data_IF_508937713557
#
_entry.id   IF_508937713557
#
_cell.length_a   1.000
_cell.length_b   1.000
_cell.length_c   1.000
_cell.angle_alpha   90.00
_cell.angle_beta   90.00
_cell.angle_gamma   90.00
#
_symmetry.space_group_name_H-M   'P 1'
#
loop_
_entity.id
_entity.type
_entity.pdbx_description
1 polymer ?
#
# COMPACT_ATOMS: atom_id res chain seq x y z
N UNK A 1 4.33 10.89 16.75
CA UNK A 1 5.26 10.46 15.75
C UNK A 1 6.68 9.12 16.77
N UNK A 2 6.96 9.83 17.64
CA UNK A 2 7.98 8.91 18.71
C UNK A 2 7.44 7.93 19.16
N UNK A 3 6.45 7.60 19.26
CA UNK A 3 5.63 6.16 20.03
C UNK A 3 5.16 5.47 18.57
N UNK A 4 5.41 5.76 17.66
CA UNK A 4 5.85 4.77 16.53
C UNK A 4 6.93 4.14 15.90
N UNK A 5 7.58 2.85 15.94
CA UNK A 5 8.54 2.12 15.53
C UNK A 5 8.80 2.82 14.24
N UNK A 6 10.49 2.81 13.87
CA UNK A 6 11.03 3.53 12.63
C UNK A 6 10.28 2.89 11.50
N UNK A 7 10.13 1.57 11.72
CA UNK A 7 9.35 1.09 10.22
C UNK A 7 7.79 1.69 10.30
N UNK A 8 7.31 1.99 11.56
CA UNK A 8 5.87 2.25 11.18
C UNK A 8 6.18 3.88 10.22
N UNK A 9 6.82 4.52 10.99
CA UNK A 9 7.20 5.96 10.19
C UNK A 9 7.52 6.13 8.80
N UNK A 10 8.59 4.90 8.47
CA UNK A 10 8.56 4.71 6.73
C UNK A 10 7.51 4.24 6.37
N UNK A 11 6.86 3.77 6.35
CA UNK A 11 5.48 3.37 5.73
C UNK A 11 4.59 4.79 5.36
N UNK A 12 4.45 5.23 6.99
CA UNK A 12 3.65 6.65 6.71
C UNK A 12 4.59 7.30 5.64
N UNK A 13 5.76 7.60 5.64
CA UNK A 13 6.17 8.49 4.58
C UNK A 13 6.02 8.30 3.34
N UNK A 14 6.41 6.85 2.71
CA UNK A 14 6.01 6.02 1.47
C UNK A 14 4.52 5.98 1.26
N UNK A 15 3.43 6.15 1.98
CA UNK A 15 2.06 6.41 2.20
C UNK A 15 2.03 8.03 1.64
N UNK A 16 2.72 8.70 1.70
CA UNK A 16 2.50 10.18 1.52
C UNK A 16 2.94 10.76 -0.07
N UNK A 17 4.20 10.07 0.06
CA UNK A 17 4.82 9.86 -1.59
C UNK A 17 3.93 9.40 -2.64
N UNK A 18 2.92 8.44 -2.15
CA UNK A 18 2.25 8.23 -3.53
C UNK A 18 1.36 8.74 -3.58
N UNK A 19 0.97 9.37 -3.03
CA UNK A 19 -1.04 9.84 -2.53
C UNK A 19 -0.69 11.73 -2.97
N UNK A 20 -1.36 12.08 -4.08
CA UNK A 20 -1.51 13.46 -4.17
C UNK A 20 -3.73 13.87 -4.47
N UNK A 21 -3.61 14.41 -3.16
CA UNK A 21 -2.85 15.32 -2.55
C UNK A 21 -2.67 14.48 -0.77
N UNK A 22 -1.53 15.00 -0.36
CA UNK A 22 -1.08 14.34 0.48
C UNK A 22 -0.29 15.27 1.31
N UNK A 23 -0.39 15.50 3.24
CA UNK A 23 0.67 16.41 3.86
C UNK A 23 0.90 15.03 4.68
N UNK A 24 2.34 15.58 5.17
CA UNK A 24 2.94 14.93 6.25
C UNK A 24 2.27 15.21 7.42
N UNK A 25 2.43 14.62 8.65
CA UNK A 25 2.18 14.83 9.92
C UNK A 25 2.67 16.14 10.64
N UNK A 26 3.78 16.59 10.20
CA UNK A 26 4.44 18.32 10.39
C UNK A 26 3.30 18.84 9.90
N UNK A 27 3.25 19.15 8.69
CA UNK A 27 2.27 19.71 8.42
C UNK A 27 1.08 19.83 8.82
N UNK A 28 0.30 18.66 8.84
CA UNK A 28 -1.27 18.49 9.37
C UNK A 28 -1.14 19.48 11.00
N UNK A 29 0.05 19.12 11.72
CA UNK A 29 0.47 19.13 13.47
C UNK A 29 0.20 21.13 12.96
N UNK A 30 1.26 21.40 12.31
CA UNK A 30 1.50 22.93 12.63
C UNK A 30 -0.25 24.15 12.06
N UNK A 31 -0.79 23.06 10.75
CA UNK A 31 -1.97 23.65 10.17
C UNK A 31 -3.58 23.34 11.41
N UNK A 32 -3.29 22.35 12.29
CA UNK A 32 -4.02 22.12 13.26
C UNK A 32 -3.99 23.16 14.35
N UNK A 33 -2.82 23.72 14.85
CA UNK A 33 -2.37 24.68 15.96
C UNK A 33 -2.97 25.92 15.04
N UNK A 34 -2.77 26.27 13.82
CA UNK A 34 -3.43 27.63 13.84
C UNK A 34 -5.00 27.98 13.58
N UNK A 35 -5.93 26.62 13.90
CA UNK A 35 -7.39 26.28 13.39
C UNK A 35 -7.86 27.74 14.55
N UNK A 36 -9.05 28.20 14.04
CA UNK A 36 -9.92 28.75 15.08
C UNK A 36 -11.01 28.40 14.78
N UNK A 37 -12.49 28.42 15.99
CA UNK A 37 -13.09 28.02 15.71
C UNK A 37 -14.22 28.66 14.47
N UNK A 38 -13.59 30.02 14.32
CA UNK A 38 -14.49 30.83 13.25
C UNK A 38 -13.96 30.45 12.01
N UNK A 39 -12.58 30.22 11.95
CA UNK A 39 -11.99 29.51 10.67
C UNK A 39 -13.00 28.57 10.73
N UNK A 40 -13.07 26.93 11.29
CA UNK A 40 -13.55 26.01 11.29
C UNK A 40 -15.25 26.11 10.93
N UNK A 41 -15.31 27.12 11.13
CA UNK A 41 -17.17 27.43 11.16
C UNK A 41 -17.28 27.86 9.42
N UNK A 42 -16.42 28.77 8.84
CA UNK A 42 -16.44 29.46 7.55
C UNK A 42 -15.80 28.36 6.58
N UNK A 43 -14.80 27.34 7.08
CA UNK A 43 -14.54 25.96 6.78
C UNK A 43 -15.73 24.94 6.12
N UNK A 44 -16.58 24.73 6.99
CA UNK A 44 -18.00 23.84 7.32
C UNK A 44 -18.92 24.71 6.55
N UNK A 45 -19.18 25.60 6.28
CA UNK A 45 -19.90 26.81 5.35
C UNK A 45 -19.98 26.90 3.99
N UNK A 46 -18.28 26.82 3.47
CA UNK A 46 -18.25 26.24 2.37
C UNK A 46 -18.10 24.74 1.68
N UNK A 47 -17.65 23.67 2.41
CA UNK A 47 -17.55 22.92 2.44
C UNK A 47 -18.81 22.16 2.02
N UNK A 48 -20.38 22.82 2.90
CA UNK A 48 -21.47 22.15 2.30
C UNK A 48 -22.25 22.66 0.82
N UNK A 49 -21.51 23.50 0.36
CA UNK A 49 -21.80 24.03 -0.77
C UNK A 49 -21.02 23.12 -2.28
N UNK A 50 -20.19 22.80 -1.50
CA UNK A 50 -19.20 21.64 -2.74
C UNK A 50 -19.28 20.31 -2.45
N UNK A 51 -20.09 19.21 -1.38
CA UNK A 51 -20.17 18.70 -0.45
C UNK A 51 -20.87 17.55 -1.77
N UNK A 52 -20.19 16.55 -1.99
CA UNK A 52 -21.06 15.09 -2.31
C UNK A 52 -21.12 14.26 -1.97
N UNK A 53 -22.17 13.73 -1.49
CA UNK A 53 -22.31 12.38 -0.34
C UNK A 53 -22.85 11.24 -1.13
N UNK A 54 -22.54 10.46 -0.98
CA UNK A 54 -22.58 8.84 -1.12
C UNK A 54 -23.04 8.34 -0.18
N UNK A 55 -24.70 7.85 -0.08
CA UNK A 55 -25.30 7.02 0.86
C UNK A 55 -25.20 5.39 0.38
N UNK A 56 -24.06 4.33 1.20
CA UNK A 56 -24.20 3.03 1.35
C UNK A 56 -24.85 2.56 2.37
N UNK A 57 -25.76 1.62 2.11
CA UNK A 57 -26.51 0.88 3.47
C UNK A 57 -25.66 -0.39 3.35
N UNK A 58 -25.88 -0.95 4.79
CA UNK A 58 -25.12 -2.32 4.17
C UNK A 58 -25.67 -3.04 6.12
N UNK A 59 -26.01 -3.81 6.30
CA UNK A 59 -26.61 -4.97 7.38
C UNK A 59 -28.26 -5.01 7.45
N UNK A 60 -28.52 -5.13 8.68
CA UNK A 60 -29.64 -5.18 8.49
C UNK A 60 -30.73 -4.28 8.34
N UNK A 61 -30.77 -4.04 7.37
CA UNK A 61 -31.50 -2.25 6.36
C UNK A 61 -31.99 -2.78 5.86
N UNK A 62 -33.55 -1.83 5.32
CA UNK A 62 -33.95 -2.08 4.20
C UNK A 62 -33.95 -0.85 3.33
N UNK A 63 -34.37 -0.99 2.10
CA UNK A 63 -33.69 0.05 1.14
C UNK A 63 -34.47 1.51 1.63
N UNK A 64 -35.56 1.47 1.93
CA UNK A 64 -36.39 2.54 2.93
C UNK A 64 -35.72 2.88 4.01
N UNK A 65 -34.80 2.54 4.68
CA UNK A 65 -33.94 2.65 6.18
C UNK A 65 -32.99 3.67 5.15
N UNK A 66 -32.48 3.15 4.06
CA UNK A 66 -31.43 3.58 3.59
C UNK A 66 -31.67 4.84 2.75
N UNK A 67 -32.74 4.84 1.91
CA UNK A 67 -32.92 6.30 1.57
C UNK A 67 -33.82 7.47 2.37
N UNK A 68 -34.18 7.34 3.44
CA UNK A 68 -34.65 7.94 4.61
C UNK A 68 -33.63 8.73 5.14
N UNK A 69 -32.44 7.44 5.78
CA UNK A 69 -30.89 8.35 5.96
C UNK A 69 -30.48 9.01 5.16
N UNK A 70 -30.68 8.83 3.67
CA UNK A 70 -30.49 10.03 2.34
C UNK A 70 -30.94 11.39 2.48
N UNK A 71 -32.43 10.57 2.45
CA UNK A 71 -33.33 11.70 2.68
C UNK A 71 -32.88 12.90 3.96
N UNK A 72 -32.43 12.37 5.11
CA UNK A 72 -32.02 13.74 6.42
C UNK A 72 -30.86 14.04 6.39
N UNK A 73 -29.89 13.80 5.07
CA UNK A 73 -28.59 14.43 4.94
C UNK A 73 -28.80 15.40 3.97
N UNK A 74 -29.76 15.34 2.79
CA UNK A 74 -30.14 15.86 1.89
C UNK A 74 -29.90 17.92 2.21
N UNK A 75 -30.82 18.07 3.08
CA UNK A 75 -30.95 19.46 3.54
C UNK A 75 -29.46 19.91 4.02
N UNK A 76 -28.05 19.02 4.51
CA UNK A 76 -27.26 19.64 4.62
C UNK A 76 -26.18 19.92 3.32
N UNK A 77 -26.64 19.55 2.06
CA UNK A 77 -25.68 19.20 1.11
C UNK A 77 -26.44 20.56 0.04
N UNK A 78 -25.66 21.63 -0.35
CA UNK A 78 -25.61 22.61 -1.06
C UNK A 78 -26.27 21.67 -2.52
N UNK A 79 -26.87 23.18 -3.11
CA UNK A 79 -27.93 22.76 -4.50
C UNK A 79 -26.82 22.74 -5.55
N UNK A 80 -25.56 23.08 -5.46
CA UNK A 80 -24.39 23.16 -6.36
C UNK A 80 -23.77 21.52 -6.37
N UNK A 81 -24.26 20.50 -5.44
CA UNK A 81 -23.12 19.58 -5.13
C UNK A 81 -23.03 18.97 -6.34
N UNK A 82 -22.51 19.32 -7.23
CA UNK A 82 -21.76 18.59 -8.60
C UNK A 82 -20.69 18.65 -8.83
N UNK A 83 -19.61 19.12 -8.52
CA UNK A 83 -17.92 19.46 -9.05
C UNK A 83 -17.40 17.38 -8.83
N UNK A 84 -17.35 17.52 -9.67
CA UNK A 84 -16.58 16.46 -9.44
C UNK A 84 -15.44 16.44 -8.50
N UNK A 85 -15.56 15.15 -7.73
CA UNK A 85 -14.75 15.25 -6.67
C UNK A 85 -13.03 14.96 -7.37
N UNK A 86 -12.30 15.57 -7.39
CA UNK A 86 -11.11 15.29 -7.38
C UNK A 86 -10.42 13.74 -6.76
N UNK A 87 -10.58 12.70 -8.03
CA UNK A 87 -10.12 11.44 -7.40
C UNK A 87 -8.32 11.37 -6.70
N UNK A 88 -8.10 11.12 -5.66
CA UNK A 88 -6.78 11.07 -5.22
C UNK A 88 -6.35 9.88 -6.25
N UNK A 89 -5.11 11.23 -6.57
CA UNK A 89 -4.36 10.05 -7.83
C UNK A 89 -3.27 9.44 -6.81
N UNK A 90 -2.42 8.53 -7.48
CA UNK A 90 -1.34 7.98 -6.80
C UNK A 90 -1.00 7.98 -8.01
N UNK A 91 0.59 8.43 -8.20
CA UNK A 91 1.75 9.06 -8.90
C UNK A 91 2.05 7.63 -9.75
N UNK A 92 1.32 7.87 -11.13
CA UNK A 92 1.90 6.64 -11.64
C UNK A 92 2.83 7.13 -12.85
N UNK A 93 4.16 7.31 -12.29
CA UNK A 93 5.27 7.70 -13.08
C UNK A 93 6.12 6.00 -13.44
N UNK A 94 5.92 5.44 -14.94
CA UNK A 94 6.39 4.52 -14.90
C UNK A 94 8.14 5.37 -15.26
N UNK A 95 9.16 4.42 -14.47
CA UNK A 95 10.45 4.47 -14.86
C UNK A 95 10.84 5.61 -13.20
N UNK A 96 10.13 5.75 -12.60
CA UNK A 96 10.53 7.26 -11.87
C UNK A 96 10.60 6.18 -10.26
N UNK A 97 11.77 6.82 -9.69
CA UNK A 97 12.38 6.71 -8.57
C UNK A 97 12.46 7.78 -7.39
N UNK A 98 11.28 6.97 -6.97
CA UNK A 98 11.06 8.47 -6.06
C UNK A 98 12.02 8.12 -4.49
N UNK A 99 12.99 8.56 -3.85
CA UNK A 99 13.47 8.39 -2.22
C UNK A 99 13.42 9.29 -1.51
N UNK A 100 13.43 9.01 -0.32
CA UNK A 100 13.21 9.90 0.95
C UNK A 100 14.13 9.42 2.02
N UNK A 101 14.75 10.18 2.41
CA UNK A 101 15.56 10.49 2.90
C UNK A 101 15.82 11.50 4.38
N UNK A 102 15.30 10.69 5.35
CA UNK A 102 15.65 11.42 6.73
C UNK A 102 15.92 10.67 8.01
N UNK A 103 16.94 11.38 8.88
CA UNK A 103 17.67 11.08 9.48
C UNK A 103 16.83 11.26 11.04
N UNK A 104 17.40 10.00 11.67
CA UNK A 104 16.13 9.59 13.48
C UNK A 104 17.03 10.16 14.37
N UNK A 105 16.36 10.13 15.53
CA UNK A 105 17.67 10.10 16.67
C UNK A 105 16.74 8.93 17.48
N UNK A 106 16.00 8.12 16.97
CA UNK A 106 16.44 6.53 17.26
C UNK A 106 17.71 5.81 16.82
N UNK A 107 17.88 4.98 17.82
CA UNK A 107 19.26 4.13 17.72
C UNK A 107 18.97 3.57 16.08
N UNK A 108 18.22 2.86 15.58
CA UNK A 108 17.81 1.50 14.58
C UNK A 108 17.70 2.73 12.90
N UNK A 109 17.99 1.79 12.30
CA UNK A 109 17.60 2.23 10.49
C UNK A 109 16.51 1.20 10.18
N UNK A 110 15.73 2.01 9.09
CA UNK A 110 14.71 1.67 8.60
C UNK A 110 14.78 1.94 6.96
N UNK A 111 14.44 0.92 6.17
CA UNK A 111 14.50 0.76 5.21
C UNK A 111 13.14 0.37 4.38
N UNK A 112 12.26 0.93 3.46
CA UNK A 112 11.03 0.29 2.57
C UNK A 112 11.37 0.93 1.53
N UNK A 113 11.40 -0.18 0.27
CA UNK A 113 11.30 -0.60 -0.96
C UNK A 113 10.21 -0.67 -1.48
N UNK A 114 9.31 -0.32 -2.73
CA UNK A 114 8.18 -0.47 -3.09
C UNK A 114 8.61 -0.29 -4.71
N UNK A 115 7.81 -1.71 -5.27
CA UNK A 115 7.74 -1.83 -6.83
C UNK A 115 6.46 -1.42 -7.27
N UNK A 116 6.01 -0.76 -8.44
CA UNK A 116 4.49 -0.12 -8.18
C UNK A 116 4.76 -1.22 -9.91
N UNK A 117 3.07 -1.69 -10.20
CA UNK A 117 2.89 -2.55 -11.38
C UNK A 117 2.48 -1.25 -11.88
N UNK A 118 2.77 -0.59 -13.37
CA UNK A 118 1.89 1.00 -13.99
C UNK A 118 0.41 0.25 -14.56
N UNK A 119 0.57 -1.51 -14.66
CA UNK A 119 -0.86 -1.95 -14.86
C UNK A 119 -2.01 -2.13 -13.85
N UNK A 120 -3.15 -1.69 -14.21
CA UNK A 120 -4.27 -1.43 -13.36
C UNK A 120 -4.89 -2.63 -13.50
N UNK A 121 -5.55 -3.38 -12.54
CA UNK A 121 -6.89 -4.70 -12.60
C UNK A 121 -6.52 -5.26 -11.77
N UNK A 122 -7.40 -6.19 -11.84
CA UNK A 122 -7.77 -7.68 -11.24
C UNK A 122 -6.16 -8.54 -11.19
N UNK A 123 -5.72 -8.42 -12.80
CA UNK A 123 -4.36 -9.18 -13.27
C UNK A 123 -3.28 -8.83 -12.35
N UNK A 124 -2.65 -7.80 -12.36
CA UNK A 124 -1.95 -7.05 -11.62
C UNK A 124 -1.84 -7.23 -10.26
N UNK A 125 -3.02 -7.03 -9.62
CA UNK A 125 -3.28 -7.62 -8.17
C UNK A 125 -3.16 -9.19 -7.65
N UNK A 126 -3.85 -9.52 -8.46
CA UNK A 126 -3.73 -11.50 -8.40
C UNK A 126 -1.64 -11.53 -9.17
N UNK A 127 -1.31 -11.10 -9.67
CA UNK A 127 0.31 -11.22 -9.95
C UNK A 127 1.33 -10.77 -8.61
N UNK A 128 0.78 -9.74 -7.87
CA UNK A 128 1.37 -9.53 -6.68
C UNK A 128 1.02 -10.03 -5.35
N UNK A 129 -0.11 -10.47 -5.41
CA UNK A 129 -0.39 -11.55 -4.32
C UNK A 129 0.00 -12.63 -4.25
N UNK A 130 0.44 -13.20 -5.82
CA UNK A 130 1.26 -14.49 -5.93
C UNK A 130 2.70 -14.67 -5.51
N UNK A 131 3.05 -13.00 -5.94
CA UNK A 131 4.32 -12.90 -5.75
C UNK A 131 4.87 -13.01 -4.41
N UNK A 132 4.08 -12.60 -3.74
CA UNK A 132 4.44 -12.32 -2.15
C UNK A 132 4.40 -13.30 -1.88
N UNK A 133 3.75 -14.17 -2.05
CA UNK A 133 3.53 -15.51 -1.22
C UNK A 133 4.43 -16.77 -1.52
N UNK A 134 5.20 -16.36 -2.59
CA UNK A 134 6.27 -16.57 -3.14
C UNK A 134 7.63 -16.04 -2.14
N UNK A 135 7.79 -15.20 -2.14
CA UNK A 135 8.73 -14.49 -1.55
C UNK A 135 8.61 -13.87 0.07
N UNK A 136 7.62 -13.93 0.59
CA UNK A 136 7.41 -13.56 2.22
C UNK A 136 8.15 -14.60 2.83
N UNK A 137 7.92 -15.79 2.86
CA UNK A 137 8.83 -16.47 3.71
C UNK A 137 10.54 -16.76 3.60
N UNK A 138 10.69 -16.44 2.60
CA UNK A 138 12.38 -16.73 1.77
C UNK A 138 13.04 -14.98 1.91
N UNK A 139 12.20 -13.92 1.80
CA UNK A 139 12.45 -12.53 2.58
C UNK A 139 13.02 -12.88 3.60
N UNK A 140 12.49 -13.44 4.66
CA UNK A 140 12.47 -12.98 6.04
C UNK A 140 13.03 -13.95 6.34
N UNK A 141 13.42 -15.15 5.93
CA UNK A 141 14.67 -16.21 6.13
C UNK A 141 15.51 -15.58 5.93
N UNK A 142 15.59 -15.32 4.84
CA UNK A 142 17.15 -14.63 4.43
C UNK A 142 17.33 -13.44 5.33
N UNK A 143 16.76 -12.54 5.16
CA UNK A 143 17.50 -11.40 6.09
C UNK A 143 16.99 -11.16 7.77
N UNK A 144 16.11 -11.93 8.08
CA UNK A 144 16.33 -11.61 9.59
C UNK A 144 16.54 -12.79 10.54
N UNK A 145 16.76 -14.42 9.63
CA UNK A 145 17.30 -15.58 10.36
C UNK A 145 18.49 -15.52 9.81
N UNK A 146 18.98 -15.46 8.55
CA UNK A 146 20.02 -15.94 8.33
C UNK A 146 21.15 -14.93 8.34
N UNK A 147 20.81 -13.23 8.10
CA UNK A 147 21.69 -12.04 8.27
C UNK A 147 21.45 -11.41 9.79
N UNK A 148 20.25 -11.77 10.31
CA UNK A 148 20.07 -11.88 11.32
C UNK A 148 20.06 -9.51 11.31
N UNK A 149 19.54 -9.25 10.42
CA UNK A 149 19.96 -7.86 10.74
C UNK A 149 19.01 -7.17 11.27
N UNK A 150 16.92 -7.75 11.59
CA UNK A 150 16.70 -7.16 12.59
C UNK A 150 15.28 -7.72 12.79
N UNK A 151 14.77 -6.91 14.14
CA UNK A 151 13.29 -7.42 14.55
C UNK A 151 12.01 -7.15 13.45
N UNK A 152 12.55 -6.74 12.49
CA UNK A 152 11.49 -6.48 11.67
C UNK A 152 12.30 -6.43 10.24
N UNK A 153 11.32 -7.67 9.76
CA UNK A 153 12.32 -8.13 7.80
C UNK A 153 10.65 -8.65 7.18
N UNK A 154 9.85 -8.05 6.67
CA UNK A 154 8.83 -8.73 5.79
C UNK A 154 8.98 -7.81 4.38
N UNK A 155 8.22 -8.77 3.96
CA UNK A 155 7.43 -7.95 2.43
C UNK A 155 6.12 -8.01 2.70
N UNK A 156 5.24 -7.35 1.92
CA UNK A 156 3.85 -7.32 1.58
C UNK A 156 3.42 -6.28 0.25
N UNK A 157 2.31 -7.14 0.13
CA UNK A 157 1.51 -7.07 -1.04
C UNK A 157 1.29 -5.71 -0.84
N UNK A 158 1.27 -4.15 -2.07
CA UNK A 158 0.81 -2.89 -1.91
C UNK A 158 -0.41 -3.02 -2.99
N UNK A 159 -1.34 -2.71 -2.07
CA UNK A 159 -3.07 -2.19 -2.89
C UNK A 159 -3.52 -1.12 -3.20
N UNK A 160 -3.47 -0.25 -4.24
CA UNK A 160 -3.78 0.88 -4.40
C UNK A 160 -5.42 0.99 -5.67
N UNK A 161 -6.08 1.78 -5.54
CA UNK A 161 -7.42 2.29 -6.06
C UNK A 161 -7.11 1.63 -7.47
N UNK A 162 -6.31 2.13 -8.04
CA UNK A 162 -5.93 1.82 -9.49
C UNK A 162 -4.15 1.46 -9.39
N UNK A 163 -3.34 0.59 -8.86
CA UNK A 163 -2.42 -0.11 -9.19
C UNK A 163 -2.41 -1.29 -7.86
N UNK A 164 -1.07 -2.32 -7.87
CA UNK A 164 -0.39 -2.81 -7.37
C UNK A 164 0.27 -2.86 -7.08
N UNK A 165 1.55 -3.68 -6.20
CA UNK A 165 2.98 -3.46 -6.23
C UNK A 165 2.88 -4.56 -5.38
N UNK A 166 4.66 -4.90 -5.19
CA UNK A 166 5.49 -5.39 -3.75
C UNK A 166 6.31 -4.59 -2.97
N UNK A 167 6.15 -4.91 -1.85
CA UNK A 167 7.12 -4.01 -1.15
C UNK A 167 7.92 -4.68 -0.18
N UNK A 168 9.20 -4.40 0.24
CA UNK A 168 9.94 -5.00 1.44
C UNK A 168 10.41 -3.96 1.93
N UNK A 169 10.54 -4.36 3.38
CA UNK A 169 11.03 -3.42 4.57
C UNK A 169 11.52 -4.63 5.88
N UNK A 170 12.82 -3.47 6.29
CA UNK A 170 13.34 -4.25 7.48
C UNK A 170 13.61 -2.81 8.35
N UNK A 171 13.64 -3.21 9.56
CA UNK A 171 14.31 -2.07 10.24
C UNK A 171 15.16 -3.13 11.32
N UNK A 172 16.56 -2.35 11.58
CA UNK A 172 17.68 -3.12 11.94
C UNK A 172 18.46 -2.03 12.78
N UNK A 173 19.13 -2.90 14.26
CA UNK A 173 20.12 -2.25 15.01
C UNK A 173 21.07 -2.36 14.09
N UNK A 174 21.24 -2.96 13.28
CA UNK A 174 22.81 -3.68 13.29
C UNK A 174 23.24 -3.01 11.84
N UNK A 175 22.86 -2.90 11.16
CA UNK A 175 22.79 -1.94 9.42
C UNK A 175 22.27 -0.78 9.25
N UNK A 176 23.16 0.21 8.91
CA UNK A 176 22.50 1.82 7.82
C UNK A 176 21.53 1.40 6.80
N UNK A 177 21.25 2.32 6.25
CA UNK A 177 20.13 2.50 5.02
C UNK A 177 20.85 1.74 4.04
N UNK A 178 22.38 2.82 3.65
CA UNK A 178 22.91 2.12 2.69
C UNK A 178 23.14 0.24 2.94
N UNK A 179 23.51 -0.33 3.32
CA UNK A 179 24.20 -1.42 4.06
C UNK A 179 22.92 -2.58 4.16
N UNK A 180 21.31 -2.07 4.21
CA UNK A 180 20.30 -2.49 4.22
C UNK A 180 19.87 -2.91 2.60
N UNK A 181 20.53 -1.59 1.79
CA UNK A 181 19.65 -1.72 0.51
C UNK A 181 20.93 -2.45 -0.03
N UNK A 182 21.95 -2.81 -0.19
CA UNK A 182 22.72 -3.83 -0.74
C UNK A 182 22.53 -5.27 -0.16
N UNK A 183 21.99 -5.29 0.69
CA UNK A 183 21.24 -6.85 1.45
C UNK A 183 19.96 -7.03 0.42
N UNK A 184 19.37 -5.62 0.04
CA UNK A 184 17.53 -6.07 -0.51
C UNK A 184 18.21 -6.53 -1.82
N UNK A 185 19.37 -5.43 -2.98
CA UNK A 185 19.66 -5.90 -3.94
C UNK A 185 20.08 -7.25 -4.25
N UNK A 186 21.14 -7.46 -2.94
CA UNK A 186 21.42 -9.55 -3.46
C UNK A 186 20.34 -10.02 -3.38
N UNK A 187 19.42 -10.12 -2.47
CA UNK A 187 18.07 -11.00 -1.98
C UNK A 187 17.29 -10.90 -3.50
N UNK A 188 17.46 -9.68 -4.06
CA UNK A 188 16.29 -9.55 -5.28
C UNK A 188 17.02 -10.50 -6.59
N UNK A 189 18.21 -10.33 -6.81
CA UNK A 189 19.39 -10.90 -7.98
C UNK A 189 18.83 -12.84 -7.30
N UNK A 190 19.12 -13.12 -6.43
CA UNK A 190 19.41 -14.47 -5.72
C UNK A 190 17.78 -14.89 -5.85
N UNK A 191 16.93 -14.03 -5.51
CA UNK A 191 15.11 -14.44 -5.71
C UNK A 191 14.92 -14.60 -6.97
N UNK A 192 15.18 -14.23 -8.32
CA UNK A 192 14.78 -14.68 -9.54
C UNK A 192 15.43 -16.20 -9.78
N UNK A 193 16.36 -16.26 -9.38
CA UNK A 193 17.01 -17.82 -9.63
C UNK A 193 15.70 -18.82 -8.79
N UNK A 194 15.80 -18.33 -7.34
CA UNK A 194 14.47 -19.04 -6.56
C UNK A 194 13.20 -19.50 -7.46
N UNK A 195 13.01 -18.37 -7.96
CA UNK A 195 11.53 -17.95 -8.70
C UNK A 195 11.30 -18.90 -9.84
N UNK A 196 12.14 -18.97 -10.76
CA UNK A 196 12.20 -19.87 -11.87
C UNK A 196 12.37 -20.80 -11.68
N UNK A 197 13.07 -21.22 -10.70
CA UNK A 197 13.10 -22.95 -9.69
C UNK A 197 11.79 -23.54 -9.19
N UNK A 198 11.03 -22.67 -8.50
CA UNK A 198 9.22 -22.93 -7.92
C UNK A 198 8.84 -24.45 -8.93
N UNK A 199 8.37 -25.12 -8.26
CA UNK A 199 7.86 -26.06 -8.84
C UNK A 199 6.42 -26.04 -9.18
N UNK A 200 5.35 -26.73 -10.15
CA UNK A 200 4.25 -26.50 -10.41
C UNK A 200 3.18 -26.99 -8.75
N UNK A 201 3.91 -28.36 -8.11
CA UNK A 201 3.28 -28.46 -6.67
C UNK A 201 3.47 -27.09 -6.03
N UNK A 202 4.93 -26.42 -6.14
CA UNK A 202 4.91 -24.97 -5.00
C UNK A 202 4.09 -24.09 -4.84
N UNK A 203 3.77 -23.68 -6.79
CA UNK A 203 2.99 -22.74 -7.03
C UNK A 203 1.52 -23.09 -6.64
N UNK A 204 1.08 -23.90 -7.17
CA UNK A 204 -0.52 -23.94 -6.13
C UNK A 204 -0.70 -24.46 -5.23
N UNK A 205 0.10 -24.33 -4.59
CA UNK A 205 0.33 -24.66 -2.73
C UNK A 205 0.22 -23.10 -2.75
N UNK A 206 0.65 -22.08 -3.20
CA UNK A 206 0.41 -20.68 -2.99
C UNK A 206 -0.54 -20.02 -3.83
N UNK A 207 -1.06 -20.61 -4.90
CA UNK A 207 -2.41 -20.21 -5.37
C UNK A 207 -3.24 -20.13 -4.20
N UNK A 208 -3.45 -21.53 -3.67
CA UNK A 208 -4.25 -21.97 -2.75
C UNK A 208 -4.38 -21.30 -1.51
N UNK A 209 -3.39 -20.94 -1.18
CA UNK A 209 -3.45 -20.06 0.33
C UNK A 209 -3.96 -18.54 -0.05
N UNK A 210 -3.58 -18.24 -1.08
CA UNK A 210 -3.92 -17.10 -1.61
C UNK A 210 -5.68 -17.30 -1.85
N UNK A 211 -5.77 -17.77 -2.34
CA UNK A 211 -7.32 -18.15 -2.75
C UNK A 211 -8.38 -18.24 -1.55
N UNK A 212 -7.58 -19.24 -0.71
CA UNK A 212 -8.37 -19.05 0.74
C UNK A 212 -8.68 -18.04 1.60
N UNK A 213 -7.52 -17.36 1.61
CA UNK A 213 -7.45 -15.83 2.55
C UNK A 213 -8.54 -14.75 1.34
N UNK A 214 -8.58 -14.88 0.00
CA UNK A 214 -9.77 -14.12 -0.32
C UNK A 214 -10.92 -14.72 -0.51
N UNK A 215 -11.31 -15.97 -0.08
CA UNK A 215 -12.56 -16.07 0.30
C UNK A 215 -12.76 -16.40 1.61
N UNK A 216 -12.03 -16.54 2.45
CA UNK A 216 -12.25 -16.54 3.90
C UNK A 216 -13.66 -15.88 4.03
N UNK A 217 -14.77 -16.91 4.75
CA UNK A 217 -16.19 -16.10 5.45
C UNK A 217 -15.28 -15.45 6.29
N UNK A 218 -15.84 -13.59 6.03
CA UNK A 218 -15.58 -12.99 6.80
C UNK A 218 -17.02 -13.11 8.20
N UNK A 219 -15.73 -12.79 9.36
CA UNK A 219 -15.80 -13.42 10.82
C UNK A 219 -16.61 -12.38 11.63
N UNK A 220 -17.03 -11.16 11.45
CA UNK A 220 -17.62 -9.76 11.55
C UNK A 220 -18.27 -8.90 10.35
N UNK A 221 -19.21 -8.14 10.42
CA UNK A 221 -20.00 -7.43 9.70
C UNK A 221 -18.82 -6.92 9.05
N UNK A 222 -18.16 -5.93 9.92
CA UNK A 222 -16.85 -4.53 9.22
C UNK A 222 -16.17 -5.40 8.61
N UNK A 223 -15.66 -6.44 8.40
CA UNK A 223 -14.89 -7.63 7.20
C UNK A 223 -16.06 -7.84 5.96
N UNK A 224 -16.85 -7.63 6.40
CA UNK A 224 -17.52 -8.11 5.02
C UNK A 224 -17.91 -6.44 4.79
N UNK A 225 -17.98 -5.72 5.11
CA UNK A 225 -18.10 -4.18 5.20
C UNK A 225 -16.95 -3.85 3.93
N UNK A 226 -15.99 -4.01 4.57
CA UNK A 226 -14.53 -3.97 4.23
C UNK A 226 -14.55 -4.08 2.36
N UNK A 227 -14.89 -5.51 2.14
CA UNK A 227 -14.79 -5.81 0.55
C UNK A 227 -15.59 -4.80 -0.24
N UNK A 228 -17.31 -4.15 0.18
CA UNK A 228 -18.25 -3.14 -0.66
C UNK A 228 -17.35 -2.30 -0.49
N UNK A 229 -16.74 -1.99 0.42
CA UNK A 229 -15.61 -0.24 0.85
C UNK A 229 -15.24 -0.22 -0.02
N UNK A 230 -14.32 -1.30 -0.31
CA UNK A 230 -13.63 -0.82 -1.72
C UNK A 230 -13.75 -0.96 -2.98
N UNK A 231 -14.80 -1.52 -3.29
CA UNK A 231 -15.50 -1.29 -4.29
C UNK A 231 -16.16 -0.06 -4.81
N UNK A 232 -16.74 0.46 -3.72
CA UNK A 232 -17.22 1.52 -3.79
C UNK A 232 -16.06 2.71 -3.79
N UNK A 233 -15.01 3.13 -2.91
CA UNK A 233 -13.67 4.13 -3.55
C UNK A 233 -13.14 3.45 -4.78
N UNK A 234 -13.33 2.46 -5.34
CA UNK A 234 -12.95 2.47 -6.76
C UNK A 234 -14.04 2.79 -7.43
N UNK A 235 -15.57 3.20 -7.10
CA UNK A 235 -16.14 3.43 -8.05
C UNK A 235 -17.04 1.87 -8.69
N UNK A 236 -16.55 0.74 -8.18
CA UNK A 236 -16.82 -0.89 -8.67
C UNK A 236 -18.66 -0.44 -8.17
N UNK A 237 -19.59 -0.27 -9.01
CA UNK A 237 -20.74 -0.34 -8.27
C UNK A 237 -21.49 -1.48 -8.70
N UNK A 238 -20.95 -2.58 -9.23
CA UNK A 238 -21.04 -4.57 -9.55
C UNK A 238 -20.87 -5.00 -8.05
N UNK A 239 -19.96 -4.27 -7.08
CA UNK A 239 -19.58 -4.97 -6.50
C UNK A 239 -18.91 -6.40 -6.26
N UNK A 240 -18.42 -6.26 -7.77
CA UNK A 240 -17.65 -8.01 -7.99
C UNK A 240 -16.46 -7.92 -8.00
N UNK A 241 -15.52 -6.96 -7.13
CA UNK A 241 -13.95 -6.73 -7.26
C UNK A 241 -13.02 -7.85 -6.53
N UNK A 242 -13.77 -8.49 -5.88
CA UNK A 242 -13.63 -9.94 -5.17
C UNK A 242 -13.42 -11.23 -6.18
N UNK A 243 -14.66 -11.04 -6.37
CA UNK A 243 -15.01 -12.32 -7.72
C UNK A 243 -13.97 -11.87 -8.75
N UNK A 244 -13.90 -10.90 -8.89
CA UNK A 244 -12.46 -10.96 -10.35
C UNK A 244 -11.37 -10.89 -9.93
N UNK A 245 -11.27 -10.36 -8.44
CA UNK A 245 -9.44 -10.85 -7.95
C UNK A 245 -9.25 -12.57 -8.02
N UNK A 246 -10.31 -13.17 -7.83
CA UNK A 246 -10.40 -14.23 -7.65
C UNK A 246 -10.57 -15.08 -8.35
N UNK A 247 -10.72 -14.68 -9.51
CA UNK A 247 -10.70 -15.40 -11.09
C UNK A 247 -9.18 -14.80 -11.74
N UNK A 248 -8.91 -13.82 -11.51
CA UNK A 248 -7.59 -13.56 -11.88
C UNK A 248 -6.34 -14.36 -10.82
N UNK A 249 -6.49 -14.83 -9.91
CA UNK A 249 -5.55 -15.38 -9.29
C UNK A 249 -5.85 -17.15 -9.48
N UNK A 250 -6.59 -17.31 -10.01
CA UNK A 250 -6.98 -19.02 -10.44
C UNK A 250 -6.52 -18.75 -11.85
N UNK A 251 -6.26 -17.94 -12.42
CA UNK A 251 -6.02 -18.17 -14.31
C UNK A 251 -4.36 -17.29 -14.27
N UNK A 252 -4.16 -16.95 -13.15
CA UNK A 252 -2.43 -16.77 -13.17
C UNK A 252 -1.51 -17.27 -12.85
N UNK A 253 -0.12 -17.54 -14.23
CA UNK A 253 0.69 -18.23 -14.16
C UNK A 253 1.83 -18.14 -13.29
N UNK A 254 2.37 -19.25 -13.53
CA UNK A 254 4.11 -18.82 -12.37
C UNK A 254 4.97 -18.08 -13.48
N UNK A 255 5.00 -18.10 -15.24
CA UNK A 255 5.49 -17.78 -16.18
C UNK A 255 5.71 -16.19 -15.93
N UNK A 256 4.00 -15.60 -15.75
CA UNK A 256 3.63 -14.36 -15.85
C UNK A 256 4.16 -13.63 -14.06
N UNK A 257 4.02 -14.40 -13.32
CA UNK A 257 4.51 -13.88 -11.67
C UNK A 257 6.21 -13.75 -12.24
N UNK A 258 6.95 -14.62 -12.63
CA UNK A 258 8.15 -14.43 -12.85
C UNK A 258 8.39 -13.51 -13.74
N UNK A 259 7.59 -13.22 -14.93
CA UNK A 259 8.53 -12.26 -15.60
C UNK A 259 7.83 -10.44 -15.04
N UNK A 260 6.92 -10.73 -14.14
CA UNK A 260 6.16 -9.53 -13.40
C UNK A 260 7.63 -8.93 -12.46
N UNK A 261 8.24 -9.74 -11.93
CA UNK A 261 9.87 -9.36 -11.13
C UNK A 261 10.83 -9.15 -11.39
N UNK A 262 10.55 -9.82 -12.72
CA UNK A 262 11.98 -9.65 -13.71
C UNK A 262 12.08 -7.92 -14.10
N UNK A 263 10.41 -7.61 -14.31
CA UNK A 263 10.15 -6.37 -14.94
C UNK A 263 9.91 -5.24 -14.02
N UNK A 264 9.58 -5.51 -13.12
CA UNK A 264 9.23 -4.25 -11.68
C UNK A 264 10.57 -4.36 -11.02
N UNK A 265 11.29 -5.09 -10.53
CA UNK A 265 11.88 -5.74 -9.60
C UNK A 265 13.49 -5.11 -10.16
N UNK A 266 14.04 -5.92 -10.87
CA UNK A 266 15.25 -6.26 -11.65
C UNK A 266 14.97 -4.91 -12.82
N UNK A 267 14.19 -4.71 -13.26
CA UNK A 267 13.96 -3.86 -14.76
C UNK A 267 13.36 -2.76 -14.09
N UNK A 268 13.54 -1.43 -15.63
CA UNK A 268 12.91 -0.61 -15.31
C UNK A 268 11.32 -0.01 -15.91
N UNK A 269 10.71 -1.37 -15.92
CA UNK A 269 9.50 -1.13 -16.16
C UNK A 269 8.55 -0.81 -14.80
N UNK A 270 8.99 -0.69 -13.68
CA UNK A 270 8.47 -0.17 -12.61
C UNK A 270 8.62 1.21 -12.15
N UNK A 271 7.01 1.76 -11.16
CA UNK A 271 8.01 3.22 -10.57
C UNK A 271 8.62 2.29 -9.00
N UNK A 272 9.61 2.84 -8.95
CA UNK A 272 10.54 2.64 -7.66
C UNK A 272 10.45 3.76 -6.51
N UNK A 273 9.78 3.45 -5.07
CA UNK A 273 9.62 4.13 -3.95
C UNK A 273 10.53 3.60 -2.79
N UNK A 274 11.64 4.06 -2.78
CA UNK A 274 12.70 4.12 -1.63
C UNK A 274 12.80 5.14 -0.49
N UNK A 275 11.89 4.43 0.73
CA UNK A 275 12.23 5.12 2.33
C UNK A 275 13.19 4.52 3.41
N UNK A 276 14.05 5.55 3.24
CA UNK A 276 15.39 5.84 4.00
C UNK A 276 15.30 6.81 5.08
N UNK A 277 15.27 5.53 6.44
CA UNK A 277 15.24 6.15 7.50
C UNK A 277 16.42 6.01 8.58
N UNK A 278 17.73 6.79 8.64
CA UNK A 278 18.83 6.67 9.09
C UNK A 278 18.36 6.66 10.25
N UNK A 279 19.06 5.83 11.16
CA UNK A 279 19.09 6.07 12.68
C UNK A 279 20.58 6.54 13.16
N UNK A 280 20.17 7.09 14.56
CA UNK A 280 21.18 7.83 14.93
C UNK A 280 22.84 7.07 14.89
N UNK A 281 22.81 5.54 15.30
CA UNK A 281 24.19 5.09 15.20
C UNK A 281 25.17 4.92 14.04
N UNK A 282 23.93 5.42 12.68
CA UNK A 282 24.15 5.26 11.73
C UNK A 282 24.56 6.33 10.91
N UNK A 283 24.27 7.37 11.42
CA UNK A 283 24.40 8.71 10.82
C UNK A 283 25.52 9.06 10.09
N UNK A 284 26.44 8.72 10.26
CA UNK A 284 27.95 8.98 9.64
C UNK A 284 28.06 7.83 7.90
N UNK A 285 27.20 6.82 7.96
CA UNK A 285 26.93 6.58 6.88
C UNK A 285 26.67 6.83 5.52
N UNK A 286 26.51 6.41 4.91
CA UNK A 286 25.91 7.10 3.55
C UNK A 286 24.59 6.90 3.25
N UNK A 287 23.79 7.09 2.28
CA UNK A 287 22.27 6.85 2.22
C UNK A 287 23.06 5.83 0.95
N UNK A 288 21.66 5.15 0.82
CA UNK A 288 21.50 3.89 -0.62
C UNK A 288 21.05 4.91 -1.94
N UNK A 289 22.52 5.31 -2.94
CA UNK A 289 22.18 5.70 -4.09
C UNK A 289 21.92 5.11 -5.24
N UNK A 290 20.38 4.49 -5.08
CA UNK A 290 19.76 3.84 -6.00
C UNK A 290 19.62 4.79 -7.58
N UNK A 291 20.16 4.58 -8.63
CA UNK A 291 19.82 5.30 -10.13
C UNK A 291 18.93 4.24 -10.84
#
# INVERSE_FOLDING_TARGET
MEQQGLFGQAMGAMRGLLKVPSWDHRAVEEATRAVTLDGLKAYMAAMRRDLRCTVFGFGNVTQGDVLAMADSVAPFIGPDAGRPVEAVRILPVQGVVADYRRDSVLEDSALVEMFLDPVVGPDSRARMLLLEGLLSTRFYSRLRTEEQLGYVATSFPVMFARGAGIGFGVQSPVAGTSGLADRFESFYFKALSQLRGVSDEEFESVRQGVLASLTKTPDTLDEEFGWYETDLRLGNSAFDGLQRLTAAVDKATLGEVVRVYETLVLGPGGTRVLVQIQGSRFRDLGWADKK
#
